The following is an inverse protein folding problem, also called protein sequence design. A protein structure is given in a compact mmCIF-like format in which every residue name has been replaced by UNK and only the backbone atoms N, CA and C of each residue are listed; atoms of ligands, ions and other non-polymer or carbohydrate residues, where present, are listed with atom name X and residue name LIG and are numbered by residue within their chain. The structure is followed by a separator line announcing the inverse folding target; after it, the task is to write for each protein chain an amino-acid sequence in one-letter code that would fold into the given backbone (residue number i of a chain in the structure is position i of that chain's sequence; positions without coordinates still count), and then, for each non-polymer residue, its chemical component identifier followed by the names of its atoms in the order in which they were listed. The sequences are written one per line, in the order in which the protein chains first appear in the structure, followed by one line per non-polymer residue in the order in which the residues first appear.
data_IF_146725543421
#
_entry.id   IF_146725543421
#
_cell.length_a   1.000
_cell.length_b   1.000
_cell.length_c   1.000
_cell.angle_alpha   90.00
_cell.angle_beta   90.00
_cell.angle_gamma   90.00
#
_symmetry.space_group_name_H-M   'P 1'
#
loop_
_entity.id
_entity.type
_entity.pdbx_description
1 polymer ?
#
# COMPACT_ATOMS: atom_id res chain seq x y z
N UNK A 1 -5.68 23.66 -3.19
CA UNK A 1 -6.34 22.26 -4.11
C UNK A 1 -7.42 22.29 -3.03
N UNK A 2 -8.72 22.36 -3.80
CA UNK A 2 -10.32 22.79 -3.11
C UNK A 2 -10.68 21.73 -1.85
N UNK A 3 -10.62 21.83 -0.93
CA UNK A 3 -11.72 20.79 0.12
C UNK A 3 -12.67 19.78 -0.91
N UNK A 4 -13.06 20.30 -2.16
CA UNK A 4 -13.86 19.28 -3.41
C UNK A 4 -13.47 18.29 -3.25
N UNK A 5 -11.46 17.18 -3.53
CA UNK A 5 -11.10 16.79 -4.13
C UNK A 5 -11.21 15.71 -2.83
N UNK A 6 -10.61 15.98 -1.71
CA UNK A 6 -11.00 15.03 -1.11
C UNK A 6 -12.43 14.52 -0.50
N UNK A 7 -13.14 15.42 -0.42
CA UNK A 7 -14.60 15.06 -0.55
C UNK A 7 -15.04 14.58 -1.22
N UNK A 8 -14.41 14.65 -2.60
CA UNK A 8 -15.00 13.78 -3.42
C UNK A 8 -14.72 12.35 -3.54
N UNK A 9 -13.41 11.99 -3.11
CA UNK A 9 -12.83 10.83 -2.25
C UNK A 9 -13.92 10.43 -1.99
N UNK A 10 -14.10 10.69 -0.73
CA UNK A 10 -15.02 10.95 0.75
C UNK A 10 -16.03 10.38 -0.06
N UNK A 11 -16.90 11.34 -0.84
CA UNK A 11 -18.17 11.26 -1.37
C UNK A 11 -18.80 9.94 -2.47
N UNK A 12 -17.31 10.13 -3.76
CA UNK A 12 -17.26 8.67 -4.33
C UNK A 12 -17.64 7.39 -3.63
N UNK A 13 -16.88 7.31 -2.46
CA UNK A 13 -16.43 6.06 -1.94
C UNK A 13 -17.42 6.28 -0.31
N UNK A 14 -18.50 6.61 -0.89
CA UNK A 14 -19.56 6.43 0.38
C UNK A 14 -20.14 5.17 1.19
N UNK A 15 -19.45 4.13 0.63
CA UNK A 15 -19.79 2.66 1.42
C UNK A 15 -18.24 2.04 1.37
N UNK A 16 -17.32 3.00 2.02
CA UNK A 16 -16.30 2.04 2.14
C UNK A 16 -16.74 1.27 3.98
N UNK A 17 -17.16 0.06 3.20
CA UNK A 17 -17.57 -0.88 4.75
C UNK A 17 -16.52 -1.24 5.57
N UNK A 18 -16.27 -1.25 6.86
CA UNK A 18 -15.41 -1.85 7.52
C UNK A 18 -14.59 -3.33 6.89
N UNK A 19 -15.11 -3.68 6.23
CA UNK A 19 -15.09 -5.18 5.38
C UNK A 19 -13.80 -4.81 4.32
N UNK A 20 -14.09 -3.18 3.75
CA UNK A 20 -13.52 -3.35 2.48
C UNK A 20 -12.08 -2.48 2.44
N UNK A 21 -10.89 -2.56 1.72
CA UNK A 21 -10.03 -2.07 1.56
C UNK A 21 -9.91 -1.41 0.17
N UNK A 22 -8.87 -0.66 0.08
CA UNK A 22 -9.27 0.54 -1.64
C UNK A 22 -7.65 0.56 -1.84
N UNK A 23 -7.87 0.07 -3.34
CA UNK A 23 -6.07 -0.21 -3.62
C UNK A 23 -6.29 1.02 -5.05
N UNK A 24 -5.67 2.11 -5.25
CA UNK A 24 -5.91 2.85 -6.40
C UNK A 24 -5.45 2.10 -7.99
N UNK A 25 -6.48 2.38 -8.70
CA UNK A 25 -6.42 1.20 -9.98
C UNK A 25 -5.01 1.43 -10.66
N UNK A 26 -3.77 2.58 -10.26
CA UNK A 26 -2.82 2.53 -10.71
C UNK A 26 -1.59 1.20 -10.40
N UNK A 27 -1.93 1.27 -8.79
CA UNK A 27 -1.40 -0.25 -8.21
C UNK A 27 -1.29 -1.19 -8.88
N UNK A 28 -2.85 -1.71 -9.32
CA UNK A 28 -3.26 -2.64 -9.66
C UNK A 28 -2.04 -3.18 -11.00
N UNK A 29 -2.16 -1.83 -12.21
CA UNK A 29 -1.88 -1.50 -12.98
C UNK A 29 -0.12 -2.04 -13.44
N UNK A 30 0.81 -1.27 -11.87
CA UNK A 30 2.11 -1.66 -12.28
C UNK A 30 3.04 -2.83 -11.50
N UNK A 31 3.59 -2.94 -11.64
CA UNK A 31 5.29 -3.37 -10.70
C UNK A 31 5.32 -2.62 -9.59
N UNK A 32 4.77 -1.89 -8.90
CA UNK A 32 5.21 -1.18 -7.46
C UNK A 32 5.14 -1.98 -6.52
N UNK A 33 4.05 -3.01 -6.18
CA UNK A 33 4.15 -3.59 -5.40
C UNK A 33 4.44 -4.97 -6.02
N UNK A 34 6.19 -5.50 -5.41
CA UNK A 34 6.20 -7.14 -5.94
C UNK A 34 5.81 -8.06 -4.70
N UNK A 35 6.07 -9.37 -5.63
CA UNK A 35 5.85 -10.92 -5.23
C UNK A 35 7.24 -10.75 -4.66
N UNK A 36 7.62 -11.11 -3.19
CA UNK A 36 8.59 -10.86 -3.11
C UNK A 36 8.65 -12.42 -1.71
N UNK A 37 9.50 -13.10 -1.90
CA UNK A 37 10.42 -14.23 -1.14
C UNK A 37 10.00 -13.69 0.25
N UNK A 38 10.49 -14.11 1.52
CA UNK A 38 10.88 -14.37 2.69
C UNK A 38 12.93 -13.21 2.78
N UNK A 39 13.15 -14.43 1.72
CA UNK A 39 14.80 -13.98 1.65
C UNK A 39 14.83 -12.82 0.73
N UNK A 40 14.44 -12.45 -0.41
CA UNK A 40 13.84 -10.93 -1.26
C UNK A 40 14.03 -9.92 -0.64
N UNK A 41 12.61 -9.89 0.46
CA UNK A 41 12.20 -8.88 1.54
C UNK A 41 13.73 -8.50 2.53
N UNK A 42 14.25 -9.14 2.71
CA UNK A 42 15.72 -9.09 3.55
C UNK A 42 16.72 -8.35 3.12
N UNK A 43 16.60 -7.88 1.90
CA UNK A 43 17.52 -7.21 0.68
C UNK A 43 17.00 -6.19 0.13
N UNK A 44 16.56 -4.95 1.16
CA UNK A 44 15.99 -3.95 0.84
C UNK A 44 17.18 -3.16 -0.58
N UNK A 45 16.74 -3.02 -1.49
CA UNK A 45 17.41 -2.25 -2.76
C UNK A 45 16.43 -1.09 -2.92
N UNK A 46 17.73 -0.34 -2.70
CA UNK A 46 17.17 1.16 -3.33
C UNK A 46 17.02 1.58 -5.10
N UNK A 47 16.07 1.52 -5.22
CA UNK A 47 15.65 2.01 -6.95
C UNK A 47 15.89 3.85 -6.64
N UNK A 48 16.71 4.53 -7.63
CA UNK A 48 16.50 5.63 -7.89
C UNK A 48 16.05 6.53 -8.64
N UNK A 49 15.25 6.17 -9.36
CA UNK A 49 13.99 6.19 -10.15
C UNK A 49 14.13 5.01 -11.39
N UNK A 50 12.95 4.57 -11.32
CA UNK A 50 12.02 3.28 -12.15
C UNK A 50 11.05 3.61 -12.81
N UNK A 51 10.49 3.39 -13.83
CA UNK A 51 9.48 3.75 -14.22
C UNK A 51 8.57 2.48 -14.84
N UNK A 52 7.56 2.62 -13.65
CA UNK A 52 6.85 1.05 -13.01
C UNK A 52 5.36 1.05 -13.83
N UNK A 53 4.74 2.33 -14.52
CA UNK A 53 3.95 2.57 -15.21
C UNK A 53 3.90 3.51 -16.38
N UNK A 54 3.78 2.98 -17.82
CA UNK A 54 3.54 3.83 -18.95
C UNK A 54 2.44 3.59 -19.80
N UNK A 55 1.39 4.61 -19.88
CA UNK A 55 0.51 4.48 -20.93
C UNK A 55 0.31 5.80 -21.48
N UNK A 56 -0.80 5.33 -22.68
CA UNK A 56 -1.34 7.02 -22.93
C UNK A 56 -1.84 8.08 -22.67
N UNK A 57 -1.95 7.51 -21.40
CA UNK A 57 -2.31 8.33 -20.29
C UNK A 57 -1.54 9.19 -19.07
N UNK A 58 -0.11 8.30 -19.00
CA UNK A 58 0.62 8.60 -18.12
C UNK A 58 1.26 8.21 -17.67
N UNK A 59 2.36 8.42 -16.66
CA UNK A 59 3.49 7.87 -16.06
C UNK A 59 3.67 7.57 -15.02
N UNK A 60 4.17 6.78 -14.79
CA UNK A 60 4.44 6.70 -12.70
C UNK A 60 5.73 6.37 -12.95
N UNK A 61 6.86 7.22 -12.28
CA UNK A 61 7.77 7.06 -11.97
C UNK A 61 8.00 6.28 -10.54
N UNK A 62 8.75 5.85 -9.90
CA UNK A 62 8.92 5.08 -8.81
C UNK A 62 10.50 5.24 -7.93
N UNK A 63 10.60 5.73 -7.47
CA UNK A 63 12.30 5.88 -6.06
C UNK A 63 11.80 5.43 -4.84
N UNK A 64 12.63 4.99 -4.22
CA UNK A 64 12.70 4.16 -2.86
C UNK A 64 12.88 2.66 -2.65
N UNK A 65 12.67 2.37 -1.45
CA UNK A 65 13.33 0.91 -1.39
C UNK A 65 11.99 -0.16 -2.01
N UNK A 66 12.26 -1.09 -2.47
CA UNK A 66 11.87 -2.38 -3.00
C UNK A 66 10.34 -2.43 -2.61
N UNK A 67 9.13 -2.63 -2.93
CA UNK A 67 7.83 -2.82 -1.92
C UNK A 67 7.24 -3.97 -1.83
N UNK A 68 6.51 -4.45 -1.09
CA UNK A 68 5.92 -5.84 -1.78
C UNK A 68 4.21 -5.86 -1.16
N UNK A 69 3.71 -7.30 -1.30
CA UNK A 69 2.45 -7.02 -1.23
C UNK A 69 2.58 -6.61 0.21
N UNK A 70 3.10 -7.07 1.14
CA UNK A 70 2.95 -6.77 2.76
C UNK A 70 2.71 -5.47 3.14
N UNK A 71 3.45 -4.46 2.30
CA UNK A 71 3.51 -3.21 2.19
C UNK A 71 2.25 -2.23 1.71
N UNK A 72 1.87 -3.24 1.12
CA UNK A 72 0.50 -2.74 0.48
C UNK A 72 -0.69 -2.97 1.08
N UNK A 73 -0.38 -4.02 1.68
CA UNK A 73 -1.39 -4.66 2.64
C UNK A 73 -1.43 -3.72 3.60
N UNK A 74 0.03 -2.99 4.75
CA UNK A 74 -0.55 -1.98 5.61
C UNK A 74 -0.32 -0.59 4.93
N UNK A 75 -0.43 -0.32 4.14
CA UNK A 75 -0.38 0.91 3.59
C UNK A 75 -2.12 1.48 3.02
N UNK A 76 -2.63 0.33 2.54
CA UNK A 76 -3.92 -0.01 2.41
C UNK A 76 -5.13 -0.06 3.69
N UNK A 77 -4.48 -0.19 4.72
CA UNK A 77 -4.78 -0.69 6.13
C UNK A 77 -5.52 0.86 6.30
N UNK A 78 -4.03 1.67 6.72
CA UNK A 78 -3.06 2.82 7.10
C UNK A 78 -4.58 3.87 6.53
N UNK A 79 -4.23 3.88 5.11
CA UNK A 79 -5.35 5.00 4.58
C UNK A 79 -6.69 4.36 4.85
N UNK A 80 -7.29 3.33 5.36
CA UNK A 80 -8.35 2.69 5.56
C UNK A 80 -8.67 3.54 6.68
N UNK A 81 -7.98 3.47 7.66
CA UNK A 81 -7.96 3.99 9.37
C UNK A 81 -7.89 5.32 9.28
N UNK A 82 -7.02 6.16 8.29
CA UNK A 82 -7.14 7.59 8.30
C UNK A 82 -8.47 8.24 8.04
N UNK A 83 -8.80 7.37 6.62
CA UNK A 83 -10.12 7.84 6.57
C UNK A 83 -11.05 7.99 7.34
N UNK A 84 -11.59 6.57 8.05
CA UNK A 84 -12.47 6.31 8.49
C UNK A 84 -12.40 7.81 10.13
N UNK A 85 -11.21 7.95 10.58
CA UNK A 85 -10.63 9.05 11.37
C UNK A 85 -10.94 10.22 10.97
N UNK A 86 -10.78 11.16 9.97
CA UNK A 86 -11.43 12.38 9.35
C UNK A 86 -12.83 12.28 9.30
N UNK A 87 -13.35 11.37 8.46
CA UNK A 87 -15.06 11.30 8.50
C UNK A 87 -15.43 11.43 9.91
N UNK A 88 -15.00 11.60 10.85
CA UNK A 88 -15.77 11.05 11.72
C UNK A 88 -15.35 12.78 12.66
N UNK A 89 -14.10 13.26 12.51
CA UNK A 89 -13.68 14.50 12.53
C UNK A 89 -14.48 15.94 11.88
N UNK A 90 -15.09 15.43 10.55
CA UNK A 90 -15.37 16.70 9.96
C UNK A 90 -15.90 18.03 9.64
N UNK A 91 -15.85 18.25 11.22
CA UNK A 91 -15.88 19.96 11.87
C UNK A 91 -14.63 19.97 12.39
N UNK A 92 -13.68 19.89 12.16
CA UNK A 92 -12.24 20.01 12.40
C UNK A 92 -11.76 20.75 11.44
N UNK A 93 -11.38 22.43 10.86
CA UNK A 93 -11.10 23.18 10.13
C UNK A 93 -9.81 22.42 9.48
N UNK A 94 -9.64 21.98 8.59
CA UNK A 94 -8.58 21.18 7.84
C UNK A 94 -6.92 22.34 7.99
N UNK A 95 -6.43 21.91 8.67
CA UNK A 95 -4.61 22.54 8.59
C UNK A 95 -4.34 21.48 7.49
N UNK A 96 -3.19 22.19 6.88
CA UNK A 96 -1.92 21.85 5.68
C UNK A 96 -1.97 20.57 5.80
N UNK A 97 -1.69 20.00 6.47
CA UNK A 97 -0.77 18.22 6.96
C UNK A 97 -1.71 17.62 7.88
N UNK A 98 -2.02 16.35 7.64
CA UNK A 98 -3.05 15.31 7.56
C UNK A 98 -1.64 14.51 8.55
N UNK A 99 -1.83 14.49 9.54
CA UNK A 99 -1.20 13.19 10.57
C UNK A 99 -2.14 12.68 11.05
N UNK A 100 -1.49 11.10 11.30
CA UNK A 100 -2.32 10.50 11.50
C UNK A 100 -1.19 9.04 12.23
N UNK A 101 -1.88 8.35 13.56
CA UNK A 101 -1.75 7.93 14.49
C UNK A 101 -1.54 6.30 14.35
N UNK A 102 -1.38 5.29 14.91
CA UNK A 102 -1.10 3.95 14.85
C UNK A 102 -0.35 3.47 15.63
N UNK A 103 -0.98 2.20 16.14
CA UNK A 103 -0.39 1.19 16.82
C UNK A 103 0.36 -0.39 15.67
N UNK A 104 1.75 -0.22 15.74
CA UNK A 104 2.04 -1.30 15.68
C UNK A 104 1.14 -2.99 15.90
N UNK A 105 1.02 -2.73 16.87
CA UNK A 105 -0.02 -3.82 17.67
C UNK A 105 -1.28 -4.10 16.73
N UNK A 106 -2.34 -2.88 16.87
CA UNK A 106 -3.62 -2.74 16.03
C UNK A 106 -3.59 -2.94 14.78
N UNK A 107 -2.43 -2.72 13.73
CA UNK A 107 -2.14 -2.91 12.22
C UNK A 107 -1.69 -4.34 12.26
N UNK A 108 -1.36 -4.77 12.87
CA UNK A 108 -0.79 -6.73 12.97
C UNK A 108 -1.72 -7.26 13.25
N UNK A 109 -2.50 -6.69 13.86
CA UNK A 109 -4.30 -7.58 14.13
C UNK A 109 -5.12 -7.09 13.00
N UNK A 110 -5.29 -6.15 13.20
CA UNK A 110 -6.35 -5.94 11.49
C UNK A 110 -5.51 -6.31 10.37
N UNK A 111 -4.08 -6.56 10.38
CA UNK A 111 -3.91 -7.72 8.76
C UNK A 111 -3.89 -9.00 9.17
N UNK A 112 -3.72 -9.41 10.70
CA UNK A 112 -3.74 -10.87 11.06
C UNK A 112 -2.54 -11.56 10.93
N UNK A 113 -1.96 -10.57 11.11
CA UNK A 113 -0.24 -10.51 10.93
C UNK A 113 -0.32 -11.54 12.50
N UNK A 114 0.29 -12.58 12.94
CA UNK A 114 0.88 -13.26 14.04
C UNK A 114 1.22 -12.07 15.50
N UNK A 115 0.71 -12.01 16.69
CA UNK A 115 1.49 -11.10 17.28
C UNK A 115 1.74 -11.69 18.90
N UNK A 116 1.91 -12.82 18.43
CA UNK A 116 2.83 -13.96 19.60
C UNK A 116 3.98 -13.28 20.36
N UNK A 117 4.30 -13.84 20.99
CA UNK A 117 5.81 -13.73 22.14
C UNK A 117 6.99 -13.74 21.51
N UNK A 118 7.30 -13.13 20.83
CA UNK A 118 8.84 -12.84 20.28
C UNK A 118 8.41 -11.35 19.57
N UNK A 119 7.59 -10.82 19.72
CA UNK A 119 7.83 -9.54 18.64
C UNK A 119 8.07 -9.29 17.21
N UNK A 120 7.94 -10.41 16.43
CA UNK A 120 7.88 -10.23 14.90
C UNK A 120 7.51 -9.19 14.54
N UNK A 121 6.34 -9.36 14.72
CA UNK A 121 4.94 -8.46 13.91
C UNK A 121 5.84 -6.98 14.24
N UNK A 122 6.40 -6.63 15.24
CA UNK A 122 6.91 -5.54 15.57
C UNK A 122 8.12 -4.56 14.24
N UNK A 123 9.10 -5.99 14.51
CA UNK A 123 9.88 -5.46 12.93
C UNK A 123 9.13 -5.62 11.94
N UNK A 124 8.22 -6.63 11.58
CA UNK A 124 7.58 -6.70 10.20
C UNK A 124 6.81 -5.43 10.13
N UNK A 125 6.34 -4.62 11.04
CA UNK A 125 5.93 -3.41 10.38
C UNK A 125 6.81 -2.15 10.98
N UNK A 126 7.74 -2.26 11.53
CA UNK A 126 8.87 -1.07 11.26
C UNK A 126 9.62 -1.17 10.18
N UNK A 127 10.05 -2.54 9.51
CA UNK A 127 10.44 -2.71 8.05
C UNK A 127 9.53 -2.06 6.69
N UNK A 128 8.29 -2.78 6.93
CA UNK A 128 7.38 -2.30 6.09
C UNK A 128 7.22 -0.45 5.64
N UNK A 129 6.71 0.40 7.42
CA UNK A 129 6.51 0.95 7.48
C UNK A 129 8.30 2.03 7.11
N UNK A 130 9.20 1.66 6.76
CA UNK A 130 10.96 2.32 6.92
C UNK A 130 10.63 2.23 5.10
N UNK A 131 9.97 1.24 4.57
CA UNK A 131 10.41 0.93 3.37
C UNK A 131 9.22 1.74 2.33
N UNK A 132 7.87 1.98 3.14
CA UNK A 132 7.05 2.61 2.35
C UNK A 132 7.36 4.39 2.62
N UNK A 133 7.92 4.84 3.71
CA UNK A 133 8.28 5.99 4.04
C UNK A 133 9.31 7.22 3.03
N UNK A 134 10.26 5.70 2.45
CA UNK A 134 11.28 5.85 1.41
C UNK A 134 10.64 6.02 -0.24
N UNK A 135 9.19 5.25 0.02
CA UNK A 135 8.40 5.42 -1.38
C UNK A 135 8.20 6.68 -1.69
N UNK A 136 8.44 7.05 -3.11
CA UNK A 136 8.06 8.43 -3.80
C UNK A 136 7.96 7.96 -5.22
N UNK A 137 6.39 8.10 -5.50
CA UNK A 137 5.28 8.43 -6.39
C UNK A 137 6.10 9.72 -7.68
N UNK A 138 6.29 9.84 -8.75
CA UNK A 138 5.62 11.27 -9.53
C UNK A 138 5.31 10.35 -10.30
N UNK A 139 3.79 11.07 -11.07
CA UNK A 139 2.41 10.90 -11.98
C UNK A 139 2.95 12.10 -12.61
N UNK A 140 3.33 11.27 -13.63
CA UNK A 140 3.08 12.64 -15.02
C UNK A 140 1.78 12.20 -15.58
N UNK A 141 1.02 13.12 -15.89
CA UNK A 141 -0.35 12.95 -16.63
C UNK A 141 -0.06 13.24 -18.22
N UNK A 142 -0.61 12.61 -19.27
CA UNK A 142 -0.22 13.39 -20.50
C UNK A 142 -1.36 14.25 -21.02
N UNK A 143 -2.31 14.35 -20.44
CA UNK A 143 -3.35 14.95 -20.21
C UNK A 143 -3.24 16.60 -19.95
N UNK A 144 -2.98 16.84 -18.96
CA UNK A 144 -2.33 18.20 -18.08
C UNK A 144 -1.07 18.37 -18.67
N UNK A 145 -0.09 17.64 -19.00
CA UNK A 145 1.03 17.67 -19.08
C UNK A 145 1.88 18.34 -17.57
N UNK A 146 1.49 17.81 -16.42
CA UNK A 146 1.79 18.30 -15.18
C UNK A 146 2.63 17.06 -14.58
N UNK A 147 3.57 17.09 -13.84
CA UNK A 147 3.75 15.98 -12.29
C UNK A 147 3.54 16.40 -11.36
N UNK A 148 3.54 15.31 -10.94
CA UNK A 148 3.03 15.30 -9.37
C UNK A 148 3.81 14.39 -8.24
N UNK A 149 4.69 14.86 -7.59
CA UNK A 149 5.11 14.16 -6.38
C UNK A 149 4.16 13.47 -5.33
N UNK A 150 4.40 12.37 -5.01
CA UNK A 150 3.96 11.98 -3.53
C UNK A 150 4.64 11.34 -2.97
N UNK A 151 4.70 11.57 -1.83
CA UNK A 151 5.52 10.67 -0.43
C UNK A 151 4.51 10.04 -0.04
N UNK A 152 4.47 8.43 -0.13
CA UNK A 152 3.60 7.32 0.02
C UNK A 152 3.32 7.15 1.42
N UNK A 153 4.00 7.65 2.57
CA UNK A 153 4.12 7.48 4.17
C UNK A 153 5.16 8.11 4.88
N UNK A 154 5.16 9.46 4.48
CA UNK A 154 6.72 10.29 5.40
C UNK A 154 5.93 9.94 6.99
N UNK A 155 7.30 9.52 7.42
CA UNK A 155 7.31 9.14 8.84
C UNK A 155 7.62 10.62 9.56
N UNK A 156 6.45 11.16 10.66
CA UNK A 156 6.85 11.98 11.27
C UNK A 156 7.72 11.57 12.86
N UNK A 157 7.09 10.64 13.02
CA UNK A 157 7.35 10.40 14.45
C UNK A 157 7.24 9.29 14.92
N UNK A 158 8.34 8.78 15.54
CA UNK A 158 8.27 7.15 15.88
C UNK A 158 8.27 6.82 17.87
N UNK A 159 7.50 6.74 18.00
CA UNK A 159 7.05 7.22 20.16
C UNK A 159 7.17 5.20 20.21
N UNK A 160 8.22 5.27 20.56
CA UNK A 160 8.17 3.17 21.12
C UNK A 160 7.72 3.49 23.15
N UNK A 161 7.35 2.23 23.19
CA UNK A 161 6.62 2.19 24.44
C UNK A 161 7.14 0.99 25.03
N UNK A 162 7.13 1.09 26.32
CA UNK A 162 8.04 -0.24 27.21
C UNK A 162 7.11 0.24 28.60
N UNK A 163 6.15 -0.96 28.66
CA UNK A 163 5.55 -0.69 29.74
C UNK A 163 4.06 -1.45 29.95
N UNK A 164 4.40 -2.17 31.15
CA UNK A 164 2.50 -2.42 31.54
C UNK A 164 2.64 -2.08 32.88
N UNK A 165 1.40 -2.43 33.84
CA UNK A 165 1.30 -1.51 35.01
C UNK A 165 2.05 -2.48 35.98
N UNK A 166 2.55 -3.66 35.33
CA UNK A 166 3.15 -4.86 36.05
C UNK A 166 4.87 -4.72 35.79
N UNK A 167 5.65 -3.80 35.44
CA UNK A 167 6.73 -3.94 34.96
C UNK A 167 7.37 -4.35 33.94
N UNK A 168 6.49 -5.03 33.48
CA UNK A 168 6.65 -6.05 32.42
C UNK A 168 7.00 -5.30 30.97
N UNK A 169 8.36 -5.45 30.07
CA UNK A 169 7.85 -4.68 29.60
C UNK A 169 6.90 -4.73 27.84
N UNK A 170 6.04 -3.88 27.93
CA UNK A 170 5.46 -4.04 26.40
C UNK A 170 6.23 -3.22 25.64
N UNK A 171 6.66 -4.32 25.09
CA UNK A 171 7.06 -3.72 23.47
C UNK A 171 5.99 -3.30 22.48
N UNK A 172 5.43 -1.78 22.14
CA UNK A 172 5.09 -1.34 21.62
C UNK A 172 5.40 -0.13 20.74
N UNK A 173 5.62 0.02 19.36
CA UNK A 173 5.27 0.88 18.65
C UNK A 173 4.10 1.98 18.22
N UNK A 174 4.39 3.47 18.14
CA UNK A 174 3.23 4.06 17.62
C UNK A 174 3.93 4.38 17.08
N UNK A 175 3.10 4.92 15.70
CA UNK A 175 4.15 5.80 14.51
C UNK A 175 2.87 6.98 14.49
N UNK A 176 3.80 8.35 14.16
CA UNK A 176 3.19 9.39 13.72
C UNK A 176 3.24 9.57 11.94
N UNK A 177 2.50 9.40 11.10
CA UNK A 177 2.74 9.71 9.73
C UNK A 177 2.07 10.80 9.14
N UNK A 178 2.55 11.30 8.00
CA UNK A 178 2.28 12.30 7.35
C UNK A 178 1.29 11.65 6.00
N UNK A 179 0.09 12.33 5.46
CA UNK A 179 -0.76 11.76 4.78
C UNK A 179 -0.52 13.27 3.67
N UNK A 180 0.34 12.52 2.81
CA UNK A 180 0.26 13.36 1.90
C UNK A 180 -0.80 13.60 0.60
N UNK A 181 -1.23 15.35 0.74
CA UNK A 181 -2.64 15.39 0.44
C UNK A 181 -2.63 15.14 -1.08
N UNK A 182 -1.80 15.07 -1.71
CA UNK A 182 -1.63 14.14 -3.51
C UNK A 182 -2.07 12.81 -3.82
N UNK A 183 -1.88 12.24 -2.31
CA UNK A 183 -2.63 10.88 -2.07
C UNK A 183 -4.03 10.43 -3.50
N UNK A 184 -5.06 11.74 -3.01
CA UNK A 184 -5.86 11.89 -3.98
C UNK A 184 -6.08 11.99 -4.96
N UNK A 185 -5.08 12.37 -5.68
CA UNK A 185 -4.96 11.77 -6.79
C UNK A 185 -4.36 10.73 -7.60
N UNK A 186 -4.05 9.76 -6.41
CA UNK A 186 -4.23 8.14 -7.23
C UNK A 186 -5.47 7.16 -7.22
N UNK A 187 -6.39 8.38 -6.32
CA UNK A 187 -8.12 7.81 -6.59
C UNK A 187 -8.51 8.43 -7.09
N UNK A 188 -8.61 9.58 -7.80
CA UNK A 188 -8.80 10.09 -8.60
C UNK A 188 -10.08 9.55 -10.11
N UNK A 189 -9.29 8.66 -10.48
CA UNK A 189 -9.63 7.18 -11.81
C UNK A 189 -10.75 6.73 -11.03
N UNK A 190 -10.05 6.14 -10.66
CA UNK A 190 -11.16 4.54 -9.45
C UNK A 190 -10.09 3.84 -8.99
N UNK A 191 -10.80 3.12 -7.77
CA UNK A 191 -9.70 2.46 -7.22
C UNK A 191 -10.45 0.87 -7.41
N UNK A 192 -10.14 -0.02 -6.88
CA UNK A 192 -10.12 -1.72 -6.90
C UNK A 192 -10.53 -1.97 -5.24
N UNK A 193 -11.68 -2.25 -5.24
CA UNK A 193 -12.41 -2.90 -3.89
C UNK A 193 -11.79 -3.90 -3.27
N UNK A 194 -11.31 -4.46 -2.59
CA UNK A 194 -10.73 -5.51 -1.82
C UNK A 194 -11.70 -5.87 -0.42
N UNK A 195 -12.08 -7.42 -0.29
CA UNK A 195 -13.19 -7.50 0.63
C UNK A 195 -11.77 -8.08 1.73
N UNK A 196 -11.52 -7.52 2.57
CA UNK A 196 -10.44 -8.22 3.38
C UNK A 196 -10.10 -9.26 3.99
N UNK A 197 -11.17 -10.19 4.05
CA UNK A 197 -11.37 -11.37 5.01
C UNK A 197 -10.87 -12.37 3.83
N UNK A 198 -11.20 -12.10 2.51
CA UNK A 198 -10.84 -12.53 1.54
C UNK A 198 -9.38 -12.88 1.13
N UNK A 199 -9.14 -11.43 0.94
CA UNK A 199 -7.45 -10.65 0.68
C UNK A 199 -6.70 -11.89 1.70
N UNK A 200 -6.98 -11.54 3.25
CA UNK A 200 -6.19 -12.06 3.77
C UNK A 200 -5.54 -13.70 3.95
N UNK A 201 -6.54 -14.38 3.37
CA UNK A 201 -6.59 -15.43 2.55
C UNK A 201 -5.33 -16.14 1.48
N UNK A 202 -4.98 -14.60 0.76
CA UNK A 202 -4.80 -14.92 -0.56
C UNK A 202 -2.92 -15.21 -0.29
N UNK A 203 -2.18 -15.91 -1.02
CA UNK A 203 -0.80 -15.55 -0.96
C UNK A 203 -0.62 -14.56 -1.71
N UNK A 204 0.79 -14.18 -2.11
CA UNK A 204 1.50 -12.86 -2.58
C UNK A 204 1.02 -12.61 -3.68
N UNK A 205 1.41 -13.35 -4.59
CA UNK A 205 1.52 -14.13 -6.10
C UNK A 205 -0.16 -13.21 -6.33
N UNK A 206 -0.99 -14.32 -5.62
CA UNK A 206 -2.84 -14.43 -5.89
C UNK A 206 -2.90 -12.67 -5.58
N UNK A 207 -2.65 -12.18 -4.49
CA UNK A 207 -3.15 -10.78 -3.98
C UNK A 207 -2.72 -9.94 -5.48
N UNK A 208 -1.44 -9.81 -6.37
CA UNK A 208 -1.11 -9.12 -6.88
C UNK A 208 -1.65 -9.27 -8.07
N UNK A 209 -2.39 -11.09 -8.98
CA UNK A 209 -3.26 -11.83 -9.72
C UNK A 209 -4.38 -10.73 -9.09
N UNK A 210 -5.22 -10.93 -8.69
CA UNK A 210 -6.30 -10.61 -8.16
C UNK A 210 -6.46 -8.78 -8.13
N UNK A 211 -5.23 -7.45 -7.67
CA UNK A 211 -5.73 -6.26 -7.80
C UNK A 211 -5.33 -6.49 -9.45
N UNK A 212 -4.22 -6.54 -10.27
CA UNK A 212 -4.06 -7.10 -11.63
C UNK A 212 -5.35 -7.29 -12.74
N UNK A 213 -6.28 -8.29 -12.48
CA UNK A 213 -7.29 -8.83 -12.95
C UNK A 213 -8.90 -7.55 -12.75
N UNK A 214 -8.24 -7.41 -11.37
CA UNK A 214 -9.62 -6.45 -10.88
C UNK A 214 -9.99 -4.79 -11.34
N UNK A 215 -8.49 -4.80 -11.91
CA UNK A 215 -8.04 -3.90 -13.49
C UNK A 215 -8.92 -3.58 -14.45
N UNK A 216 -9.40 -4.94 -15.06
CA UNK A 216 -9.86 -5.07 -16.26
C UNK A 216 -11.41 -5.20 -16.24
N UNK A 217 -12.26 -4.64 -16.71
CA UNK A 217 -13.47 -5.15 -16.78
C UNK A 217 -13.76 -6.69 -17.71
N UNK A 218 -12.60 -6.79 -18.38
CA UNK A 218 -12.91 -8.31 -19.43
C UNK A 218 -11.53 -8.48 -19.71
N UNK A 219 -10.57 -8.91 -18.48
CA UNK A 219 -9.15 -9.32 -18.85
C UNK A 219 -9.13 -10.25 -20.11
N UNK A 220 -8.04 -10.09 -21.25
CA UNK A 220 -7.63 -10.92 -21.77
C UNK A 220 -6.31 -11.74 -21.73
N UNK A 221 -5.96 -12.54 -22.57
CA UNK A 221 -5.02 -13.22 -22.40
C UNK A 221 -3.90 -12.62 -22.61
N UNK A 222 -2.36 -12.87 -21.67
CA UNK A 222 -1.39 -12.40 -21.88
C UNK A 222 -0.42 -13.11 -21.80
N UNK A 223 0.68 -12.99 -22.18
CA UNK A 223 2.13 -14.21 -21.85
C UNK A 223 2.22 -14.14 -20.54
N UNK A 224 2.81 -15.05 -20.02
CA UNK A 224 3.29 -15.50 -18.45
C UNK A 224 4.17 -14.49 -18.44
N UNK A 225 5.37 -14.46 -19.06
CA UNK A 225 6.53 -13.03 -19.12
C UNK A 225 5.71 -12.06 -18.76
N UNK A 226 4.96 -11.90 -19.73
CA UNK A 226 4.61 -10.48 -19.15
C UNK A 226 3.75 -10.13 -17.50
N UNK A 227 3.12 -11.18 -17.25
CA UNK A 227 2.53 -11.50 -15.49
C UNK A 227 3.92 -11.39 -15.01
N UNK A 228 4.84 -11.90 -15.59
CA UNK A 228 5.79 -12.22 -14.47
C UNK A 228 6.35 -10.58 -14.10
N UNK A 229 6.66 -10.08 -15.43
CA UNK A 229 6.98 -8.53 -14.99
C UNK A 229 5.60 -7.81 -13.97
N UNK A 230 4.64 -7.87 -14.76
CA UNK A 230 3.39 -6.71 -13.98
C UNK A 230 3.23 -7.20 -12.95
N UNK A 231 3.67 -8.15 -12.72
CA UNK A 231 3.49 -8.94 -10.97
C UNK A 231 4.38 -8.55 -10.29
N UNK A 232 5.66 -8.49 -10.42
CA UNK A 232 6.86 -7.81 -10.23
C UNK A 232 6.79 -9.17 -9.46
N UNK A 233 7.60 -10.36 -9.53
CA UNK A 233 7.95 -11.70 -9.33
C UNK A 233 8.88 -11.68 -9.65
N UNK A 234 9.88 -11.88 -8.09
CA UNK A 234 11.20 -12.12 -7.93
C UNK A 234 12.15 -13.67 -8.82
N UNK A 235 10.93 -14.84 -9.18
CA UNK A 235 11.33 -16.56 -9.80
C UNK A 235 12.14 -15.65 -10.86
N UNK A 236 12.92 -16.33 -11.13
CA UNK A 236 14.04 -15.78 -12.28
C UNK A 236 13.81 -16.48 -13.16
N UNK A 237 13.47 -18.06 -13.00
CA UNK A 237 12.80 -19.06 -13.98
C UNK A 237 11.22 -18.54 -14.31
N UNK A 238 11.52 -18.68 -15.82
CA UNK A 238 10.09 -18.54 -16.19
C UNK A 238 9.29 -20.22 -16.00
N UNK A 239 9.56 -20.98 -15.90
CA UNK A 239 8.98 -22.40 -15.52
C UNK A 239 8.48 -22.45 -13.49
N UNK A 240 9.69 -22.34 -12.86
CA UNK A 240 9.35 -21.56 -11.93
C UNK A 240 7.88 -20.64 -11.61
N UNK A 241 8.17 -19.94 -12.24
CA UNK A 241 6.85 -18.66 -12.03
C UNK A 241 5.39 -19.27 -13.01
N UNK A 242 5.82 -19.93 -13.67
CA UNK A 242 4.42 -21.11 -14.22
C UNK A 242 3.83 -21.98 -12.76
N UNK A 243 4.53 -23.03 -12.54
CA UNK A 243 4.38 -23.63 -11.46
C UNK A 243 3.69 -22.89 -10.52
N UNK A 244 4.37 -21.62 -10.15
CA UNK A 244 3.88 -20.95 -8.96
C UNK A 244 2.32 -20.57 -9.00
N UNK A 245 1.78 -19.92 -10.71
CA UNK A 245 0.60 -19.49 -11.07
C UNK A 245 -0.08 -20.66 -11.12
N UNK A 246 0.15 -22.19 -11.09
CA UNK A 246 -0.60 -22.83 -10.86
C UNK A 246 -1.19 -23.99 -9.90
N UNK A 247 -0.04 -23.43 -8.77
CA UNK A 247 -0.55 -24.13 -7.62
C UNK A 247 -0.95 -22.79 -6.79
N UNK A 248 -1.06 -21.59 -7.13
CA UNK A 248 -2.72 -20.65 -6.25
C UNK A 248 -3.50 -20.85 -6.78
#
# INVERSE_FOLDING_TARGET
MNNETLSKIVSKSGEWGDELRYEPHWFGLCSLFKVGSKKTIKKDKYNQSAIVHDNKQGQIKYSGCDLYTSDEDLWMEIIHNFRDHELKNLNSQFDESYHFEFSAYEMAKALSWSTGKGGEYLKRIHEAVKRLSSARLALYSKKEEKERDIALLPVVDIIEFTFNSNNEPLYGKRYKVEIDKNIAHLYSRSAIRHVLKYRKLLKPLEKRLNSYLSCHRSPFPIKVSTYRELLGSDNKSLFGFKQQLKSG
#
